data_IF_736503498295
#
_entry.id   IF_736503498295
#
_cell.length_a   1.000
_cell.length_b   1.000
_cell.length_c   1.000
_cell.angle_alpha   90.00
_cell.angle_beta   90.00
_cell.angle_gamma   90.00
#
_symmetry.space_group_name_H-M   'P 1'
#
loop_
_entity.id
_entity.type
_entity.pdbx_description
1 polymer ?
#
# COMPACT_ATOMS: atom_id res chain seq x y z
N UNK A 1 -17.90 68.32 -10.19
CA UNK A 1 -18.10 67.33 -9.01
C UNK A 1 -17.71 65.81 -9.48
N UNK A 2 -16.39 65.56 -9.76
CA UNK A 2 -16.25 64.06 -9.51
C UNK A 2 -15.64 63.42 -8.69
N UNK A 3 -16.40 62.65 -7.94
CA UNK A 3 -16.73 61.47 -6.64
C UNK A 3 -15.91 60.30 -6.89
N UNK A 4 -14.49 59.84 -6.89
CA UNK A 4 -13.34 59.12 -6.62
C UNK A 4 -13.83 57.91 -5.68
N UNK A 5 -14.39 56.79 -5.65
CA UNK A 5 -14.66 56.01 -5.22
C UNK A 5 -13.22 55.49 -4.96
N UNK A 6 -13.00 54.79 -3.92
CA UNK A 6 -11.61 53.53 -3.60
C UNK A 6 -11.59 52.39 -3.71
N UNK A 7 -11.38 51.17 -4.83
CA UNK A 7 -11.59 50.16 -5.31
C UNK A 7 -10.37 49.59 -4.19
N UNK A 8 -10.85 49.01 -3.31
CA UNK A 8 -10.68 48.14 -1.89
C UNK A 8 -10.08 46.56 -2.62
N UNK A 9 -8.67 47.07 -2.93
CA UNK A 9 -8.09 45.52 -2.90
C UNK A 9 -7.81 44.34 -2.70
N UNK A 10 -8.60 43.31 -2.33
CA UNK A 10 -9.06 42.33 -1.87
C UNK A 10 -7.38 41.38 -2.11
N UNK A 11 -6.43 41.81 -1.15
CA UNK A 11 -5.45 40.41 -1.61
C UNK A 11 -6.16 39.50 -0.60
N UNK A 12 -6.15 38.07 -1.23
CA UNK A 12 -6.24 36.79 -1.70
C UNK A 12 -4.94 36.46 -1.29
N UNK A 13 -4.48 36.28 0.17
CA UNK A 13 -3.45 35.17 0.22
C UNK A 13 -3.55 34.01 0.36
N UNK A 14 -3.57 33.53 -1.11
CA UNK A 14 -3.52 31.96 -0.83
C UNK A 14 -2.53 31.30 0.22
N UNK A 15 -3.36 31.07 1.10
CA UNK A 15 -2.18 30.22 2.08
C UNK A 15 -2.06 28.51 1.51
N UNK A 16 -1.07 28.82 0.67
CA UNK A 16 -0.07 27.29 0.23
C UNK A 16 0.07 26.87 1.02
N UNK A 17 -0.86 25.41 1.77
CA UNK A 17 -0.64 24.68 3.00
C UNK A 17 0.56 23.87 2.29
N UNK A 18 1.94 24.34 2.36
CA UNK A 18 2.91 23.40 2.13
C UNK A 18 2.58 22.21 3.16
N UNK A 19 2.66 20.98 2.64
CA UNK A 19 2.44 19.66 3.51
C UNK A 19 4.21 19.22 4.01
N UNK A 20 4.35 20.22 4.53
CA UNK A 20 6.22 20.08 5.04
C UNK A 20 6.42 18.53 5.71
N UNK A 21 7.22 17.85 5.51
CA UNK A 21 6.97 16.45 6.13
C UNK A 21 8.77 16.65 6.93
N UNK A 22 8.46 16.82 8.59
CA UNK A 22 9.40 17.52 9.13
C UNK A 22 10.05 16.10 9.45
N UNK A 23 11.74 15.87 9.42
CA UNK A 23 12.38 14.92 9.68
C UNK A 23 12.40 14.77 11.40
N UNK A 24 12.41 13.42 11.70
CA UNK A 24 12.51 13.52 13.22
C UNK A 24 13.44 12.19 13.93
N UNK A 25 13.89 12.89 15.03
CA UNK A 25 14.81 11.40 15.38
C UNK A 25 14.02 10.13 15.96
N UNK A 26 14.68 9.06 15.78
CA UNK A 26 13.70 7.84 15.67
C UNK A 26 13.29 8.01 16.89
N UNK A 27 13.91 8.41 18.33
CA UNK A 27 14.07 8.37 19.70
C UNK A 27 12.76 9.89 20.24
N UNK A 28 12.29 10.86 19.05
CA UNK A 28 11.08 10.88 19.11
C UNK A 28 9.83 10.34 18.68
N UNK A 29 9.95 8.84 17.98
CA UNK A 29 8.91 8.56 17.26
C UNK A 29 8.22 8.05 18.49
N UNK A 30 6.64 8.30 18.83
CA UNK A 30 5.90 7.74 19.57
C UNK A 30 5.65 5.71 20.11
N UNK A 31 5.42 5.18 21.59
CA UNK A 31 5.75 3.97 21.24
C UNK A 31 4.98 3.49 20.53
N UNK A 32 3.41 3.77 20.77
CA UNK A 32 2.40 3.30 20.38
C UNK A 32 2.94 3.39 18.12
N UNK A 33 3.39 4.07 17.89
CA UNK A 33 3.72 4.32 15.97
C UNK A 33 5.04 2.94 15.96
N UNK A 34 6.23 3.57 17.27
CA UNK A 34 7.09 2.10 17.11
C UNK A 34 6.65 0.47 17.16
N UNK A 35 5.67 0.35 18.36
CA UNK A 35 4.65 -0.79 18.43
C UNK A 35 4.19 -1.40 17.44
N UNK A 36 3.28 0.04 16.58
CA UNK A 36 2.46 -0.52 15.55
C UNK A 36 3.84 -0.75 14.61
N UNK A 37 4.93 -0.55 14.09
CA UNK A 37 6.18 -1.31 13.15
C UNK A 37 6.28 -2.56 13.34
N UNK A 38 6.71 -2.79 14.55
CA UNK A 38 6.46 -4.23 15.05
C UNK A 38 5.74 -5.24 15.15
N UNK A 39 4.30 -4.72 14.83
CA UNK A 39 3.21 -5.38 14.43
C UNK A 39 3.20 -6.04 12.89
N UNK A 40 3.03 -4.72 12.38
CA UNK A 40 2.95 -4.99 10.67
C UNK A 40 4.01 -5.37 10.17
N UNK A 41 5.56 -4.79 10.66
CA UNK A 41 6.62 -5.36 10.25
C UNK A 41 7.44 -6.03 11.18
N UNK A 42 7.32 -7.59 12.07
CA UNK A 42 8.05 -8.21 12.73
C UNK A 42 9.77 -8.02 12.42
N UNK A 43 10.49 -7.46 13.24
CA UNK A 43 11.78 -7.87 13.18
C UNK A 43 12.42 -6.83 12.68
N UNK A 44 11.45 -5.76 12.10
CA UNK A 44 12.09 -4.59 11.13
C UNK A 44 12.63 -3.25 11.95
N UNK A 45 13.63 -2.87 11.90
CA UNK A 45 14.52 -1.92 12.59
C UNK A 45 13.99 -0.40 11.78
N UNK A 46 13.90 0.69 12.56
CA UNK A 46 13.75 1.61 11.91
C UNK A 46 15.16 2.63 11.75
N UNK A 47 15.26 3.30 10.37
CA UNK A 47 16.15 3.61 9.80
C UNK A 47 15.95 5.30 9.66
N UNK A 48 14.40 5.98 9.62
CA UNK A 48 14.18 7.06 9.23
C UNK A 48 12.63 7.43 9.88
N UNK A 49 12.81 8.83 10.20
CA UNK A 49 10.81 8.84 10.64
C UNK A 49 11.03 10.14 9.87
N UNK A 50 9.53 10.59 9.40
CA UNK A 50 9.22 12.12 9.44
C UNK A 50 7.60 12.10 9.73
N UNK A 51 7.25 13.19 10.39
CA UNK A 51 6.31 13.54 10.65
C UNK A 51 5.56 14.78 10.17
N UNK A 52 4.38 14.50 9.93
CA UNK A 52 3.05 15.22 8.86
C UNK A 52 2.13 15.45 9.57
N UNK A 53 1.40 16.52 8.79
CA UNK A 53 -0.31 17.10 9.17
C UNK A 53 -1.11 16.37 7.85
N UNK A 54 -1.74 15.62 8.72
CA UNK A 54 -3.06 15.22 7.57
C UNK A 54 -4.44 15.69 8.02
N UNK A 55 -5.39 16.00 7.15
CA UNK A 55 -6.74 16.61 7.19
C UNK A 55 -7.53 15.83 8.86
N UNK A 56 -7.32 14.34 8.33
CA UNK A 56 -7.79 12.70 8.56
C UNK A 56 -7.44 12.35 10.02
N UNK A 57 -6.29 12.14 9.81
CA UNK A 57 -5.53 11.61 10.55
C UNK A 57 -4.83 12.71 11.34
N UNK A 58 -4.58 13.84 11.04
CA UNK A 58 -4.54 14.73 11.91
C UNK A 58 -2.98 14.58 12.19
N UNK A 59 -2.04 14.02 12.71
CA UNK A 59 -0.39 13.60 12.36
C UNK A 59 0.04 12.27 12.15
N UNK A 60 0.58 12.54 11.06
CA UNK A 60 0.80 11.06 10.66
C UNK A 60 2.62 10.88 10.35
N UNK A 61 2.87 9.75 11.12
CA UNK A 61 4.34 9.30 10.85
C UNK A 61 4.61 8.58 9.86
N UNK A 62 5.42 9.04 9.11
CA UNK A 62 6.17 8.04 7.88
C UNK A 62 7.55 7.72 8.07
N UNK A 63 7.35 6.49 8.54
CA UNK A 63 8.88 5.44 8.94
C UNK A 63 9.32 4.62 7.43
N UNK A 64 10.36 4.73 7.48
CA UNK A 64 11.50 4.01 6.98
C UNK A 64 11.78 2.61 8.02
N UNK A 65 11.91 1.51 7.18
CA UNK A 65 12.52 0.70 8.22
C UNK A 65 13.26 -0.69 7.32
N UNK A 66 14.46 -1.36 8.16
CA UNK A 66 15.27 -2.36 7.55
C UNK A 66 14.27 -3.50 7.95
N UNK A 67 14.05 -4.46 7.16
CA UNK A 67 13.82 -6.18 7.53
C UNK A 67 14.57 -7.02 6.65
N UNK A 68 15.46 -7.51 7.71
CA UNK A 68 16.29 -8.20 7.13
C UNK A 68 17.13 -7.61 5.92
N UNK A 69 17.14 -7.78 4.48
CA UNK A 69 17.65 -6.96 3.18
C UNK A 69 16.96 -6.07 2.84
N UNK A 70 15.59 -6.41 3.10
CA UNK A 70 14.65 -4.96 2.31
C UNK A 70 14.43 -4.05 2.93
N UNK A 71 14.22 -2.89 2.35
CA UNK A 71 13.56 -1.52 2.59
C UNK A 71 12.10 -1.33 2.30
N UNK A 72 11.41 -1.36 3.43
CA UNK A 72 10.43 -1.10 3.27
C UNK A 72 9.71 0.55 4.41
N UNK A 73 8.53 1.11 3.93
CA UNK A 73 7.87 2.19 4.46
C UNK A 73 6.79 1.67 4.82
N UNK A 74 6.57 2.75 6.12
CA UNK A 74 4.92 2.47 6.74
C UNK A 74 4.32 4.05 6.91
N UNK A 75 3.34 4.20 7.08
CA UNK A 75 2.48 5.41 7.51
C UNK A 75 1.39 4.91 8.55
N UNK A 76 1.78 5.93 9.26
CA UNK A 76 0.73 5.32 10.80
C UNK A 76 0.32 6.96 11.41
N UNK A 77 -1.28 6.82 11.91
CA UNK A 77 -1.48 7.59 12.73
C UNK A 77 -0.52 7.71 13.61
N UNK A 78 -0.58 8.63 14.84
CA UNK A 78 -0.23 9.17 16.18
C UNK A 78 -0.63 7.72 17.20
N UNK A 79 -1.97 7.06 16.75
CA UNK A 79 -2.23 5.83 17.50
C UNK A 79 -1.89 4.55 17.12
N UNK A 80 -1.18 4.77 16.33
CA UNK A 80 -0.64 3.75 15.90
C UNK A 80 -1.44 2.60 14.41
N UNK A 81 -2.52 3.40 13.96
CA UNK A 81 -3.20 3.09 12.71
C UNK A 81 -2.58 2.93 11.02
N UNK A 82 -2.72 2.00 11.10
CA UNK A 82 -2.27 1.56 9.56
C UNK A 82 -3.06 2.31 8.85
N UNK A 83 -1.96 3.23 7.57
CA UNK A 83 -2.46 4.25 6.75
C UNK A 83 -2.22 3.79 5.60
N UNK A 84 -0.66 3.57 5.64
CA UNK A 84 -0.32 2.96 4.67
C UNK A 84 1.08 2.31 4.46
N UNK A 85 1.44 1.25 3.76
CA UNK A 85 2.68 0.34 3.94
C UNK A 85 3.44 -0.08 2.49
N UNK A 86 4.31 -0.11 2.28
CA UNK A 86 5.02 -0.55 1.09
C UNK A 86 6.22 -1.12 0.98
N UNK A 87 6.32 -2.76 1.10
CA UNK A 87 7.57 -3.25 1.33
C UNK A 87 7.49 -4.59 0.09
N UNK A 88 8.85 -4.19 -0.98
CA UNK A 88 8.90 -5.80 -1.71
C UNK A 88 9.71 -6.80 -0.83
N UNK A 89 9.08 -7.74 -0.94
CA UNK A 89 9.14 -9.51 -0.33
C UNK A 89 9.55 -10.48 -1.15
N UNK A 90 10.48 -11.47 -0.63
CA UNK A 90 10.54 -12.83 -1.45
C UNK A 90 9.03 -13.82 -0.60
N UNK A 91 9.16 -14.71 -1.15
CA UNK A 91 8.02 -16.04 -0.66
C UNK A 91 8.28 -16.26 1.28
N UNK A 92 9.85 -16.28 1.02
CA UNK A 92 10.73 -16.73 2.01
C UNK A 92 9.97 -15.86 3.86
N UNK A 93 9.77 -14.81 3.14
CA UNK A 93 9.35 -13.51 3.90
C UNK A 93 8.00 -13.12 4.76
N UNK A 94 6.91 -14.17 3.85
CA UNK A 94 6.07 -13.92 4.30
C UNK A 94 4.97 -15.15 4.94
N UNK A 95 4.23 -14.67 5.74
CA UNK A 95 3.80 -16.09 6.63
C UNK A 95 3.09 -17.25 5.90
N UNK A 96 3.28 -18.07 6.70
CA UNK A 96 3.28 -19.59 6.04
C UNK A 96 1.90 -19.81 5.52
N UNK A 97 0.78 -19.31 6.05
CA UNK A 97 -0.97 -19.17 5.55
C UNK A 97 -0.81 -18.47 3.86
N UNK A 98 0.28 -17.58 3.99
CA UNK A 98 0.23 -16.75 2.82
C UNK A 98 0.71 -17.57 1.69
N UNK A 99 2.25 -18.07 2.29
CA UNK A 99 2.88 -18.90 1.19
C UNK A 99 2.17 -19.89 0.47
N UNK A 100 1.14 -20.73 1.59
CA UNK A 100 0.49 -22.04 0.82
C UNK A 100 -0.70 -21.50 0.17
N UNK A 101 -1.18 -20.11 0.15
CA UNK A 101 -2.44 -19.57 -0.26
C UNK A 101 -1.32 -18.93 -2.20
N UNK A 102 -0.62 -18.77 -1.72
CA UNK A 102 0.24 -18.27 -3.18
C UNK A 102 0.78 -19.57 -3.68
N UNK A 103 1.31 -20.21 -3.30
CA UNK A 103 1.44 -21.74 -4.04
C UNK A 103 0.08 -22.31 -4.81
N UNK A 104 -0.77 -22.18 -4.09
CA UNK A 104 -1.87 -22.89 -4.33
C UNK A 104 -2.43 -21.94 -5.57
N UNK A 105 -2.73 -21.10 -5.24
CA UNK A 105 -3.53 -19.84 -5.99
C UNK A 105 -2.47 -20.14 -7.77
N UNK A 106 -1.38 -19.89 -7.70
CA UNK A 106 -0.26 -19.99 -8.84
C UNK A 106 -0.02 -20.83 -9.09
N UNK A 107 -0.34 -21.87 -8.81
CA UNK A 107 -0.27 -23.27 -10.02
C UNK A 107 1.17 -23.80 -9.91
N UNK A 108 2.21 -23.41 -9.19
CA UNK A 108 3.44 -23.12 -9.43
C UNK A 108 4.23 -22.16 -10.28
N UNK A 109 3.23 -21.25 -10.81
CA UNK A 109 3.97 -20.36 -11.74
C UNK A 109 4.86 -19.54 -11.27
N UNK A 110 5.80 -18.48 -12.37
CA UNK A 110 6.57 -17.77 -11.72
C UNK A 110 6.10 -16.54 -11.41
N UNK A 111 6.96 -16.29 -9.92
CA UNK A 111 6.32 -15.33 -8.68
C UNK A 111 7.06 -14.13 -9.84
N UNK A 112 6.22 -13.50 -9.97
CA UNK A 112 7.11 -11.68 -10.11
C UNK A 112 7.40 -10.51 -9.27
N UNK A 113 6.69 -10.69 -8.05
CA UNK A 113 6.82 -10.24 -6.77
C UNK A 113 5.65 -10.14 -6.02
N UNK A 114 6.13 -10.04 -4.97
CA UNK A 114 5.19 -9.88 -3.82
C UNK A 114 5.19 -8.28 -2.76
N UNK A 115 4.11 -7.97 -2.70
CA UNK A 115 4.77 -6.84 -2.12
C UNK A 115 3.40 -6.63 -0.45
N UNK A 116 4.37 -6.06 0.71
CA UNK A 116 3.19 -5.88 1.91
C UNK A 116 2.74 -4.65 1.54
N UNK A 117 1.48 -4.47 1.42
CA UNK A 117 0.30 -3.32 1.08
C UNK A 117 -0.64 -3.01 2.03
N UNK A 118 -0.86 -1.89 2.18
CA UNK A 118 -2.12 -1.76 3.06
C UNK A 118 -3.73 -1.38 1.58
N UNK A 119 -4.62 -2.01 2.78
CA UNK A 119 -6.06 -2.29 2.10
C UNK A 119 -7.12 -1.63 3.35
N UNK A 120 -7.38 -0.74 3.19
CA UNK A 120 -8.64 -0.19 4.14
C UNK A 120 -7.94 -0.01 5.52
N UNK A 121 -6.90 0.07 5.80
CA UNK A 121 -6.10 0.09 7.13
C UNK A 121 -5.58 -1.36 7.77
N UNK A 122 -5.72 -2.55 6.52
CA UNK A 122 -5.23 -3.58 6.88
C UNK A 122 -4.34 -3.82 6.19
N UNK A 123 -3.10 -4.58 6.52
CA UNK A 123 -1.54 -5.26 5.66
C UNK A 123 -2.50 -5.98 4.90
N UNK A 124 -1.74 -5.92 3.31
CA UNK A 124 -2.38 -7.43 2.94
C UNK A 124 -1.35 -7.35 1.45
N UNK A 125 -1.26 -9.03 1.34
CA UNK A 125 -0.14 -8.89 0.72
C UNK A 125 -0.31 -8.99 -0.89
N UNK A 126 0.36 -8.27 -2.02
CA UNK A 126 -0.15 -8.10 -3.28
C UNK A 126 0.62 -9.04 -3.93
N UNK A 127 0.20 -10.02 -4.97
CA UNK A 127 1.02 -11.07 -5.45
C UNK A 127 0.99 -10.88 -6.85
N UNK A 128 2.08 -11.21 -8.01
CA UNK A 128 2.01 -11.34 -9.19
C UNK A 128 2.52 -12.58 -9.90
N UNK A 129 2.17 -12.89 -10.98
CA UNK A 129 2.41 -14.09 -10.63
C UNK A 129 2.29 -14.68 -12.58
N UNK A 130 3.05 -15.21 -13.10
CA UNK A 130 2.72 -15.78 -14.53
C UNK A 130 2.88 -17.15 -14.89
N UNK A 131 1.72 -17.85 -15.56
CA UNK A 131 1.62 -18.48 -16.22
C UNK A 131 1.55 -18.77 -17.54
N UNK A 132 2.25 -20.01 -18.08
CA UNK A 132 1.77 -20.61 -19.59
C UNK A 132 3.13 -19.64 -20.30
N UNK A 133 3.96 -21.01 -21.24
CA UNK A 133 4.85 -20.28 -21.95
C UNK A 133 4.43 -19.43 -23.55
N UNK A 134 3.30 -19.49 -24.15
CA UNK A 134 3.06 -18.89 -25.38
C UNK A 134 1.85 -18.20 -24.95
N UNK A 135 0.97 -18.53 -24.04
CA UNK A 135 0.22 -17.45 -23.16
C UNK A 135 0.68 -17.00 -22.26
N UNK A 136 0.34 -15.77 -22.00
CA UNK A 136 0.95 -15.14 -20.25
C UNK A 136 -0.05 -14.64 -20.13
N UNK A 137 -0.45 -15.79 -18.91
CA UNK A 137 -1.63 -15.76 -18.05
C UNK A 137 -1.07 -14.58 -16.81
N UNK A 138 -0.94 -13.25 -16.30
CA UNK A 138 -0.79 -12.69 -15.22
C UNK A 138 -1.74 -13.49 -14.34
N UNK A 139 -1.68 -13.59 -13.13
CA UNK A 139 -2.45 -13.45 -11.81
C UNK A 139 -1.68 -12.55 -10.94
N UNK A 140 -2.89 -11.74 -10.64
CA UNK A 140 -2.78 -10.78 -9.29
C UNK A 140 -3.67 -11.17 -8.22
N UNK A 141 -3.49 -11.57 -6.79
CA UNK A 141 -3.88 -11.49 -5.62
C UNK A 141 -3.97 -10.93 -4.52
N UNK A 142 -4.96 -10.37 -4.13
CA UNK A 142 -4.45 -9.79 -2.60
C UNK A 142 -4.89 -10.71 -1.69
N UNK A 143 -4.04 -11.01 -0.62
CA UNK A 143 -4.11 -11.77 0.62
C UNK A 143 -4.34 -11.85 1.55
N UNK A 144 -4.80 -12.06 2.53
CA UNK A 144 -4.83 -10.79 4.01
C UNK A 144 -3.61 -11.96 4.89
N UNK A 145 -3.28 -11.50 5.87
CA UNK A 145 -2.30 -12.38 6.61
C UNK A 145 -2.53 -13.31 7.14
N UNK A 146 -3.67 -13.86 7.14
CA UNK A 146 -4.53 -15.30 7.76
C UNK A 146 -4.64 -16.43 6.49
N UNK A 147 -3.93 -15.63 5.25
CA UNK A 147 -4.04 -16.64 3.77
C UNK A 147 -5.11 -16.53 3.29
N UNK A 148 -6.32 -15.76 3.72
CA UNK A 148 -7.42 -15.73 2.55
C UNK A 148 -7.08 -14.40 1.45
N UNK A 149 -8.02 -15.13 0.36
CA UNK A 149 -8.15 -14.57 -0.79
C UNK A 149 -9.04 -13.30 -1.19
N UNK A 150 -8.96 -11.82 -0.77
CA UNK A 150 -9.35 -10.33 -1.04
C UNK A 150 -10.46 -10.59 -2.15
N UNK A 151 -8.78 -10.20 -3.51
CA UNK A 151 -8.91 -10.11 -4.72
C UNK A 151 -8.72 -10.90 -5.22
N UNK A 152 -9.02 -11.40 -6.96
CA UNK A 152 -8.13 -12.22 -7.50
C UNK A 152 -8.56 -11.70 -9.40
N UNK A 153 -7.20 -11.18 -9.80
CA UNK A 153 -7.59 -10.84 -11.09
C UNK A 153 -6.77 -11.48 -11.69
N UNK A 154 -7.17 -12.07 -12.99
CA UNK A 154 -6.59 -12.96 -14.26
C UNK A 154 -6.56 -11.71 -15.54
N UNK A 155 -5.50 -11.77 -16.05
CA UNK A 155 -5.23 -11.20 -17.11
C UNK A 155 -4.61 -11.61 -18.19
N UNK A 156 -4.94 -12.19 -19.69
CA UNK A 156 -4.35 -13.02 -20.54
C UNK A 156 -3.81 -12.00 -21.50
N UNK A 157 -2.36 -12.13 -22.22
CA UNK A 157 -1.84 -11.57 -22.64
C UNK A 157 -1.95 -12.44 -23.89
N UNK A 158 -2.43 -11.82 -25.28
CA UNK A 158 -2.24 -12.86 -26.22
C UNK A 158 -0.69 -12.35 -26.69
N UNK A 159 0.09 -12.89 -27.07
CA UNK A 159 1.78 -12.73 -27.67
C UNK A 159 1.34 -13.07 -29.16
N UNK A 160 0.31 -12.26 -30.07
CA UNK A 160 0.91 -12.40 -31.54
C UNK A 160 1.40 -11.87 -31.99
N UNK A 161 2.81 -12.32 -32.37
CA UNK A 161 3.73 -11.70 -33.25
C UNK A 161 4.15 -10.44 -33.19
N UNK A 162 4.56 -9.52 -32.25
CA UNK A 162 5.02 -8.31 -32.49
C UNK A 162 3.82 -7.22 -32.42
N UNK A 163 2.45 -7.47 -32.49
CA UNK A 163 1.19 -6.63 -31.71
C UNK A 163 0.82 -6.68 -30.55
N UNK A 164 0.80 -6.12 -29.85
CA UNK A 164 -0.11 -6.08 -28.17
C UNK A 164 -1.81 -6.50 -28.64
N UNK A 165 -2.51 -6.69 -28.57
CA UNK A 165 -3.80 -6.67 -28.72
C UNK A 165 -4.19 -6.24 -26.76
N UNK A 166 -5.04 -5.53 -27.04
CA UNK A 166 -5.60 -5.12 -26.29
C UNK A 166 -6.46 -6.21 -25.21
N UNK A 167 -6.08 -5.90 -23.54
CA UNK A 167 -6.44 -7.09 -22.90
C UNK A 167 -7.45 -6.35 -22.22
N UNK A 168 -8.80 -7.60 -22.90
CA UNK A 168 -10.08 -7.54 -21.71
C UNK A 168 -10.17 -7.85 -20.63
N UNK A 169 -10.31 -6.65 -19.70
CA UNK A 169 -10.58 -6.96 -18.49
C UNK A 169 -11.65 -8.15 -18.11
N UNK A 170 -11.44 -9.52 -17.84
CA UNK A 170 -12.81 -10.41 -17.00
C UNK A 170 -12.89 -9.25 -15.46
N UNK A 171 -14.24 -9.09 -15.78
CA UNK A 171 -14.45 -8.59 -14.67
C UNK A 171 -14.25 -9.02 -13.01
N UNK A 172 -13.12 -8.46 -12.45
CA UNK A 172 -13.19 -8.90 -11.03
C UNK A 172 -14.30 -9.33 -10.67
N UNK A 173 -14.42 -10.93 -10.24
CA UNK A 173 -15.66 -11.53 -9.00
C UNK A 173 -15.25 -10.68 -7.59
N UNK A 174 -15.80 -9.90 -7.57
CA UNK A 174 -15.79 -9.74 -6.06
C UNK A 174 -16.72 -10.74 -4.56
N UNK A 175 -15.89 -11.32 -4.89
CA UNK A 175 -16.81 -12.72 -3.89
C UNK A 175 -16.61 -11.64 -2.44
N UNK A 176 -17.27 -11.56 -1.77
CA UNK A 176 -18.16 -11.33 -0.48
C UNK A 176 -17.27 -10.31 0.24
N UNK A 177 -17.13 -8.87 0.59
CA UNK A 177 -16.71 -8.02 1.23
C UNK A 177 -17.66 -8.23 2.20
N UNK A 178 -17.23 -8.48 3.38
CA UNK A 178 -18.88 -8.83 4.80
C UNK A 178 -18.94 -7.22 4.73
N UNK A 179 -20.11 -6.53 4.67
CA UNK A 179 -20.95 -5.17 4.72
C UNK A 179 -20.39 -4.81 6.23
N UNK A 180 -20.04 -3.67 6.12
CA UNK A 180 -19.27 -3.13 7.17
C UNK A 180 -20.47 -2.61 8.50
N UNK A 181 -21.71 -2.73 8.09
CA UNK A 181 -23.06 -2.15 8.51
C UNK A 181 -23.53 -3.60 9.85
N UNK A 182 -22.65 -3.39 10.66
CA UNK A 182 -23.72 -4.66 11.86
C UNK A 182 -22.98 -5.15 12.95
N UNK A 183 -21.93 -3.84 13.72
CA UNK A 183 -22.08 -4.38 14.72
C UNK A 183 -21.66 -2.93 15.39
#
# INVERSE_FOLDING_TARGET
MAKYAPMALLLFCAWSFSNASDKIPISAVPSRVRAAVQYYAPGAQLIDAKVSEDRIYRTVYDCTYLRNVHLGSIKLSSRGQLIDIDESLVIEDVPPAVQATIRKETRQGLIKGIKLDALYGRAVYRVKSYFGNSTRIEISLTITPSGRVVARKISRGLLIFGYNLPTFPRKAQLTDAPNPRLV
#
